data_IF_778212103045
#
_entry.id   IF_778212103045
#
_cell.length_a   1.000
_cell.length_b   1.000
_cell.length_c   1.000
_cell.angle_alpha   90.00
_cell.angle_beta   90.00
_cell.angle_gamma   90.00
#
_symmetry.space_group_name_H-M   'P 1'
#
loop_
_entity.id
_entity.type
_entity.pdbx_description
1 polymer ?
#
# COMPACT_ATOMS: atom_id res chain seq x y z
N UNK A 1 -11.41 -10.10 3.09
CA UNK A 1 -11.89 -9.57 1.75
C UNK A 1 -11.08 -7.59 1.77
N UNK A 2 -10.83 -7.47 0.50
CA UNK A 2 -9.99 -6.37 0.35
C UNK A 2 -11.23 -4.95 0.00
N UNK A 3 -12.11 -4.75 0.44
CA UNK A 3 -12.93 -3.61 -0.24
C UNK A 3 -11.98 -2.47 0.78
N UNK A 4 -11.92 -1.29 -0.37
CA UNK A 4 -11.34 -0.48 0.17
C UNK A 4 -10.23 -0.38 0.42
N UNK A 5 -9.34 -1.62 -0.36
CA UNK A 5 -7.66 -1.62 -0.37
C UNK A 5 -7.46 -0.57 -1.39
N UNK A 6 -6.25 -0.29 -1.16
CA UNK A 6 -5.72 0.88 -2.23
C UNK A 6 -4.06 0.83 -2.67
N UNK A 7 -3.57 0.88 -3.86
CA UNK A 7 -2.04 0.91 -3.95
C UNK A 7 -2.15 1.92 -3.94
N UNK A 8 -0.98 2.98 -3.04
CA UNK A 8 -0.74 4.36 -3.08
C UNK A 8 0.61 3.88 -3.33
N UNK A 9 0.69 5.59 -4.32
CA UNK A 9 2.01 6.29 -4.34
C UNK A 9 2.42 7.36 -3.65
N UNK A 10 1.19 7.94 -2.91
CA UNK A 10 1.57 9.54 -2.48
C UNK A 10 0.78 9.42 -0.64
N UNK A 11 1.20 9.81 0.10
CA UNK A 11 0.66 10.56 1.25
C UNK A 11 0.75 12.02 1.15
N UNK A 12 -0.48 12.87 1.74
CA UNK A 12 -0.74 13.90 1.96
C UNK A 12 -0.30 14.69 0.59
N UNK A 13 -0.52 14.52 -0.69
CA UNK A 13 -0.23 14.97 -1.95
C UNK A 13 1.04 14.72 -2.21
N UNK A 14 2.21 14.23 -1.50
CA UNK A 14 3.95 13.74 -2.04
C UNK A 14 3.93 12.62 -2.22
N UNK A 15 5.18 12.33 -3.10
CA UNK A 15 5.32 11.15 -3.02
C UNK A 15 6.04 10.23 -1.83
N UNK A 16 5.62 9.08 -1.52
CA UNK A 16 5.96 7.82 -0.61
C UNK A 16 7.41 7.90 -0.35
N UNK A 17 8.36 8.53 0.86
CA UNK A 17 9.46 8.02 1.07
C UNK A 17 10.08 6.45 0.55
N UNK A 18 10.79 6.39 0.57
CA UNK A 18 11.68 5.08 0.30
C UNK A 18 11.10 4.24 2.09
N UNK A 19 11.44 4.65 3.03
CA UNK A 19 10.94 3.77 4.10
C UNK A 19 9.47 3.78 4.36
N UNK A 20 8.87 4.38 3.61
CA UNK A 20 7.40 4.11 3.20
C UNK A 20 6.94 3.45 2.03
N UNK A 21 7.47 2.68 1.60
CA UNK A 21 7.21 1.69 0.60
C UNK A 21 7.24 2.79 -0.99
N UNK A 22 8.14 3.44 -1.40
CA UNK A 22 8.23 4.46 -2.62
C UNK A 22 7.93 2.69 -3.37
N UNK A 23 8.08 2.50 -4.37
CA UNK A 23 7.24 3.93 -5.52
C UNK A 23 5.67 3.33 -5.15
N UNK A 24 5.49 1.95 -4.57
CA UNK A 24 3.94 1.15 -4.37
C UNK A 24 4.04 0.62 -2.80
N UNK A 25 2.58 1.06 -2.15
CA UNK A 25 2.38 0.44 -1.12
C UNK A 25 1.27 -0.36 -1.19
N UNK A 26 0.57 -1.13 -0.62
CA UNK A 26 -0.89 -1.74 -0.40
C UNK A 26 -0.98 -0.95 0.66
N UNK A 27 -2.37 -0.47 0.97
CA UNK A 27 -3.05 -0.26 2.13
C UNK A 27 -4.32 -0.46 2.42
N UNK A 28 -4.56 -1.12 3.76
CA UNK A 28 -5.95 -2.07 3.82
C UNK A 28 -6.60 -1.38 4.51
N UNK A 29 -6.99 -0.89 4.83
CA UNK A 29 -8.10 0.35 5.84
C UNK A 29 -8.74 -0.77 6.58
N UNK A 30 -9.37 -0.55 8.27
CA UNK A 30 -9.45 -1.09 8.78
C UNK A 30 -8.91 -2.07 9.43
N UNK A 31 -7.28 -2.66 8.85
CA UNK A 31 -6.24 -3.59 8.91
C UNK A 31 -5.38 -3.09 9.88
N UNK A 32 -5.07 -4.19 10.58
CA UNK A 32 -3.51 -3.98 11.34
C UNK A 32 -2.19 -3.68 10.23
N UNK A 33 -1.29 -2.49 10.58
CA UNK A 33 -0.39 -2.12 9.64
C UNK A 33 0.86 -3.09 8.66
N UNK A 34 0.93 -4.36 10.23
CA UNK A 34 1.74 -5.30 8.50
C UNK A 34 0.60 -6.21 7.38
N UNK A 35 -0.74 -5.89 7.45
CA UNK A 35 -1.05 -6.19 6.20
C UNK A 35 -1.15 -4.95 4.99
N UNK A 36 -0.28 -3.79 5.44
CA UNK A 36 -0.02 -2.83 4.32
C UNK A 36 1.48 -2.40 4.22
N UNK A 37 1.59 -3.92 2.90
CA UNK A 37 2.75 -3.90 1.95
C UNK A 37 3.26 -3.15 1.62
N UNK A 38 4.81 -2.89 1.98
CA UNK A 38 5.29 -1.70 1.07
C UNK A 38 6.00 -2.85 0.16
N UNK A 39 6.33 -1.46 -1.08
CA UNK A 39 7.23 -2.17 -1.73
C UNK A 39 6.42 -3.14 -2.73
N UNK A 40 5.27 -3.28 -3.32
CA UNK A 40 4.38 -4.15 -4.23
C UNK A 40 4.74 -4.17 -5.40
N UNK A 41 5.19 -5.53 -5.96
CA UNK A 41 5.65 -6.00 -7.23
C UNK A 41 5.00 -6.79 -7.59
N UNK A 42 3.59 -7.06 -7.08
CA UNK A 42 2.87 -8.44 -7.80
C UNK A 42 1.32 -8.76 -6.95
N UNK A 43 0.26 -8.78 -7.38
CA UNK A 43 -0.60 -9.01 -6.99
C UNK A 43 -1.37 -10.08 -7.25
N UNK A 44 -1.52 -11.14 -6.57
CA UNK A 44 -2.13 -12.58 -7.30
C UNK A 44 -3.72 -12.65 -6.75
N UNK A 45 -4.16 -13.07 -7.60
CA UNK A 45 -5.70 -12.96 -7.36
C UNK A 45 -6.01 -14.45 -7.22
N UNK A 46 -5.26 -15.45 -7.42
CA UNK A 46 -5.24 -17.17 -6.95
C UNK A 46 -5.44 -17.19 -5.21
#
# INVERSE_FOLDING_TARGET
DLDGALLATHVGGEPLAPAHGYPLRLVVPGRRGYHWVKWVARIDPA
#
